data_IF_075940448824
#
_entry.id   IF_075940448824
#
_cell.length_a   1.000
_cell.length_b   1.000
_cell.length_c   1.000
_cell.angle_alpha   90.00
_cell.angle_beta   90.00
_cell.angle_gamma   90.00
#
_symmetry.space_group_name_H-M   'P 1'
#
loop_
_entity.id
_entity.type
_entity.pdbx_description
1 polymer ?
#
# COMPACT_ATOMS: atom_id res chain seq x y z
N UNK A 1 4.44 -10.29 5.76
CA UNK A 1 3.28 -10.08 6.50
C UNK A 1 2.86 -12.05 6.40
N UNK A 2 2.99 -12.40 5.21
CA UNK A 2 1.84 -13.55 5.09
C UNK A 2 2.61 -14.72 5.31
N UNK A 3 4.35 -14.89 5.17
CA UNK A 3 5.02 -15.93 5.83
C UNK A 3 4.96 -15.86 7.24
N UNK A 4 4.52 -14.76 7.91
CA UNK A 4 4.91 -14.80 9.16
C UNK A 4 3.34 -15.58 10.37
N UNK A 5 2.20 -14.86 9.19
CA UNK A 5 0.97 -15.27 9.80
C UNK A 5 0.79 -16.84 9.55
N UNK A 6 1.32 -17.23 8.09
CA UNK A 6 1.26 -18.79 8.46
C UNK A 6 2.33 -19.76 9.23
N UNK A 7 3.22 -19.15 9.69
CA UNK A 7 4.07 -19.79 10.27
C UNK A 7 3.67 -19.34 11.93
N UNK A 8 3.29 -18.84 12.05
CA UNK A 8 2.21 -18.35 13.94
C UNK A 8 1.16 -19.54 13.67
N UNK A 9 0.66 -19.89 12.51
CA UNK A 9 -0.88 -20.93 11.96
C UNK A 9 -0.72 -22.36 12.30
N UNK A 10 0.79 -21.99 12.02
CA UNK A 10 1.19 -23.61 11.91
C UNK A 10 2.04 -24.09 13.61
N UNK A 11 2.28 -22.99 13.94
CA UNK A 11 2.61 -23.15 15.86
C UNK A 11 1.50 -23.40 16.47
N UNK A 12 0.64 -22.82 16.46
CA UNK A 12 -1.17 -22.87 16.97
C UNK A 12 -1.30 -24.32 17.07
N UNK A 13 -1.19 -24.53 15.62
CA UNK A 13 -2.09 -26.21 15.49
C UNK A 13 -1.26 -27.14 16.27
N UNK A 14 0.30 -27.01 16.13
CA UNK A 14 0.97 -28.20 16.87
C UNK A 14 0.85 -27.80 18.47
N UNK A 15 0.95 -26.64 18.70
CA UNK A 15 1.04 -27.05 20.42
C UNK A 15 -0.59 -26.75 20.82
N UNK A 16 -1.74 -26.52 19.64
CA UNK A 16 -2.92 -27.40 20.30
C UNK A 16 -2.83 -28.84 20.36
N UNK A 17 -2.27 -29.53 19.35
CA UNK A 17 -2.06 -31.04 19.04
C UNK A 17 -1.36 -31.63 20.42
N UNK A 18 0.08 -30.87 21.08
CA UNK A 18 0.47 -30.79 22.15
C UNK A 18 -0.58 -30.92 22.91
N UNK A 19 -1.09 -29.81 23.40
CA UNK A 19 -1.97 -30.17 24.64
C UNK A 19 -2.89 -30.74 24.63
N UNK A 20 -3.57 -31.15 23.77
CA UNK A 20 -4.54 -32.49 23.38
C UNK A 20 -3.81 -33.85 23.78
N UNK A 21 -2.39 -34.27 23.18
CA UNK A 21 -1.82 -35.57 23.72
C UNK A 21 -1.73 -35.49 24.71
N UNK A 22 -1.46 -34.59 25.45
CA UNK A 22 -0.76 -34.04 27.28
C UNK A 22 -1.72 -34.37 27.88
N UNK A 23 -2.67 -33.75 27.42
CA UNK A 23 -4.06 -34.03 28.57
C UNK A 23 -4.72 -35.01 28.56
N UNK A 24 -4.78 -36.26 27.42
CA UNK A 24 -4.98 -37.50 26.88
C UNK A 24 -4.43 -38.41 28.28
N UNK A 25 -2.66 -38.31 28.20
CA UNK A 25 -1.79 -38.62 29.35
C UNK A 25 -1.88 -38.37 30.42
N UNK A 26 -2.41 -37.32 30.81
CA UNK A 26 -2.83 -37.20 32.60
C UNK A 26 -4.14 -37.76 33.00
N UNK A 27 -4.75 -38.28 31.76
CA UNK A 27 -6.30 -38.77 32.35
C UNK A 27 -5.92 -40.31 32.44
N UNK A 28 -4.49 -40.54 31.31
CA UNK A 28 -4.28 -42.25 31.36
C UNK A 28 -3.60 -42.55 32.75
N UNK A 29 -2.82 -41.19 33.08
CA UNK A 29 -1.94 -41.41 34.33
C UNK A 29 -2.62 -41.65 35.90
N UNK A 30 -4.12 -40.75 35.85
CA UNK A 30 -4.74 -40.86 36.70
C UNK A 30 -5.45 -42.42 36.84
N UNK A 31 -5.52 -42.29 35.98
CA UNK A 31 -6.33 -43.95 35.95
C UNK A 31 -5.23 -45.26 36.34
N UNK A 32 -4.11 -45.03 35.88
CA UNK A 32 -2.88 -45.79 36.28
C UNK A 32 -2.62 -45.75 37.80
N UNK A 33 -2.83 -44.45 38.40
CA UNK A 33 -2.44 -44.14 39.70
C UNK A 33 -3.90 -44.75 40.63
N UNK A 34 -5.15 -44.68 40.02
CA UNK A 34 -6.19 -45.13 40.74
C UNK A 34 -6.25 -46.54 40.85
N UNK A 35 -5.47 -47.20 39.92
CA UNK A 35 -5.47 -48.81 39.61
C UNK A 35 -4.23 -49.37 40.38
N UNK A 36 -3.17 -48.63 41.00
CA UNK A 36 -2.10 -48.55 42.00
C UNK A 36 -2.48 -48.60 43.06
N UNK A 37 -3.44 -47.78 43.74
CA UNK A 37 -3.78 -47.56 44.74
C UNK A 37 -4.67 -48.73 44.71
N UNK A 38 -5.70 -49.41 43.94
CA UNK A 38 -6.78 -50.13 44.50
C UNK A 38 -6.47 -52.07 44.52
N UNK A 39 -4.29 -52.28 44.01
CA UNK A 39 -3.33 -52.94 44.39
C UNK A 39 -3.12 -52.62 45.81
N UNK A 40 -2.45 -51.90 45.81
CA UNK A 40 -1.69 -51.46 46.98
C UNK A 40 -2.15 -51.05 48.50
N UNK A 41 -3.20 -50.88 48.14
CA UNK A 41 -4.08 -49.99 49.46
C UNK A 41 -3.27 -48.69 49.94
N UNK A 42 -2.40 -48.04 48.90
CA UNK A 42 -2.00 -46.73 49.35
C UNK A 42 -2.35 -46.11 48.48
N UNK A 43 -3.14 -45.23 48.91
CA UNK A 43 -4.39 -43.76 48.79
C UNK A 43 -4.09 -42.52 48.62
N UNK A 44 -2.92 -41.91 48.06
CA UNK A 44 -2.54 -40.98 48.62
C UNK A 44 -3.38 -39.70 48.20
N UNK A 45 -3.82 -38.90 48.29
CA UNK A 45 -5.17 -37.67 47.49
C UNK A 45 -6.09 -38.62 46.86
N UNK A 46 -6.39 -39.75 47.34
CA UNK A 46 -7.81 -40.44 46.37
C UNK A 46 -8.75 -41.15 47.97
N UNK A 47 -9.96 -40.82 46.98
CA UNK A 47 -11.29 -41.12 48.31
C UNK A 47 -11.39 -42.54 47.48
N UNK A 48 -11.57 -43.53 48.26
CA UNK A 48 -12.12 -45.25 48.33
C UNK A 48 -13.27 -45.34 48.76
N UNK A 49 -14.23 -45.98 48.33
CA UNK A 49 -15.35 -46.86 48.95
C UNK A 49 -15.43 -48.19 48.71
N UNK A 50 -16.28 -48.73 48.87
CA UNK A 50 -16.71 -49.86 48.68
C UNK A 50 -17.98 -50.33 48.41
N UNK A 51 -18.55 -50.81 46.86
CA UNK A 51 -20.00 -50.80 46.64
C UNK A 51 -20.50 -52.25 46.15
N UNK A 52 -21.30 -52.67 46.15
CA UNK A 52 -21.89 -53.73 45.73
C UNK A 52 -21.58 -54.11 44.56
N UNK A 53 -21.43 -54.96 43.75
CA UNK A 53 -21.45 -55.58 42.49
C UNK A 53 -22.78 -56.14 41.69
N UNK A 54 -22.45 -54.89 40.74
CA UNK A 54 -23.86 -54.71 39.80
C UNK A 54 -23.24 -54.52 38.18
N UNK A 55 -24.50 -55.07 37.55
CA UNK A 55 -24.14 -55.06 35.87
C UNK A 55 -23.76 -54.10 35.49
N UNK A 56 -24.34 -52.87 35.97
CA UNK A 56 -23.82 -51.40 35.52
C UNK A 56 -22.74 -50.94 35.58
N UNK A 57 -22.02 -52.02 36.49
CA UNK A 57 -20.22 -51.36 37.03
C UNK A 57 -19.58 -52.02 36.33
N UNK A 58 -18.81 -51.33 35.24
CA UNK A 58 -17.97 -52.23 34.65
C UNK A 58 -16.36 -51.64 35.26
N UNK A 59 -15.24 -53.03 35.28
CA UNK A 59 -14.44 -52.97 35.94
C UNK A 59 -13.26 -52.23 35.02
N UNK A 60 -12.21 -51.72 35.63
CA UNK A 60 -11.17 -50.63 35.13
C UNK A 60 -11.45 -49.65 34.09
N UNK A 61 -12.11 -49.32 34.16
CA UNK A 61 -12.90 -48.00 33.37
C UNK A 61 -13.21 -47.12 33.99
N UNK A 62 -12.11 -45.72 33.31
CA UNK A 62 -12.39 -44.37 33.94
C UNK A 62 -13.80 -43.81 33.38
N UNK A 63 -14.48 -43.53 34.15
CA UNK A 63 -15.62 -42.78 34.44
C UNK A 63 -15.42 -41.29 34.87
N UNK A 64 -16.22 -40.16 34.13
CA UNK A 64 -15.95 -38.99 34.16
C UNK A 64 -17.32 -38.48 34.50
N UNK A 65 -17.82 -38.62 35.31
CA UNK A 65 -19.69 -37.91 35.60
C UNK A 65 -18.70 -37.48 37.05
N UNK A 66 -18.73 -36.09 36.98
CA UNK A 66 -18.38 -35.23 38.34
C UNK A 66 -16.97 -35.43 38.47
N UNK A 67 -16.66 -36.02 39.66
CA UNK A 67 -15.21 -36.59 39.77
C UNK A 67 -14.84 -37.73 39.23
N UNK A 68 -13.42 -37.88 39.01
CA UNK A 68 -13.41 -39.57 38.09
C UNK A 68 -13.42 -40.42 39.26
N UNK A 69 -13.70 -41.35 38.55
CA UNK A 69 -13.53 -42.60 39.65
C UNK A 69 -14.32 -44.24 38.11
N UNK A 70 -12.98 -45.11 39.41
CA UNK A 70 -13.11 -46.27 38.26
C UNK A 70 -13.52 -47.62 39.26
N UNK A 71 -13.79 -48.64 38.66
CA UNK A 71 -14.04 -49.69 39.88
C UNK A 71 -13.21 -50.43 39.63
N UNK A 72 -12.56 -51.25 40.66
CA UNK A 72 -11.70 -52.01 40.88
C UNK A 72 -11.87 -53.50 41.25
N UNK A 73 -11.83 -54.57 41.07
CA UNK A 73 -11.66 -56.09 41.81
C UNK A 73 -11.40 -55.99 43.25
N UNK A 74 -11.90 -56.12 44.39
CA UNK A 74 -10.88 -56.31 45.49
C UNK A 74 -10.59 -58.05 45.55
N UNK A 75 -9.25 -58.37 45.99
CA UNK A 75 -8.61 -60.01 45.64
C UNK A 75 -9.43 -61.18 46.40
N UNK A 76 -9.97 -60.67 47.51
CA UNK A 76 -9.86 -61.76 48.81
C UNK A 76 -12.12 -61.40 48.53
N UNK A 77 -12.70 -60.62 48.28
CA UNK A 77 -14.24 -60.38 48.08
C UNK A 77 -14.97 -60.51 46.58
N UNK A 78 -15.16 -61.38 45.78
CA UNK A 78 -16.39 -61.19 44.85
C UNK A 78 -17.17 -60.60 44.79
N UNK A 79 -18.54 -59.99 45.61
CA UNK A 79 -19.21 -59.06 46.28
C UNK A 79 -19.33 -57.66 46.01
N UNK A 80 -18.04 -57.13 46.67
CA UNK A 80 -17.79 -55.88 46.14
C UNK A 80 -17.00 -55.07 45.26
N UNK A 81 -16.96 -54.15 45.00
CA UNK A 81 -16.02 -53.51 44.11
C UNK A 81 -15.68 -52.57 44.46
N UNK A 82 -14.21 -51.96 44.74
CA UNK A 82 -13.69 -51.05 45.41
C UNK A 82 -13.81 -49.92 44.57
N UNK A 83 -14.75 -48.65 44.59
CA UNK A 83 -14.58 -47.79 43.96
C UNK A 83 -13.09 -46.84 44.28
N UNK A 84 -12.89 -46.34 43.39
CA UNK A 84 -11.51 -44.88 43.97
C UNK A 84 -11.61 -44.06 42.80
N UNK A 85 -11.83 -42.64 43.47
CA UNK A 85 -12.42 -41.78 43.32
C UNK A 85 -11.01 -40.66 43.06
N UNK A 86 -11.03 -39.87 42.35
CA UNK A 86 -9.88 -39.20 42.18
C UNK A 86 -10.54 -37.15 42.07
N UNK A 87 -10.56 -36.53 42.77
CA UNK A 87 -11.26 -35.38 42.86
C UNK A 87 -10.96 -34.49 41.59
N UNK A 88 -11.96 -33.81 40.67
CA UNK A 88 -11.86 -32.87 39.74
C UNK A 88 -11.48 -31.75 39.71
N UNK A 89 -10.86 -31.11 40.99
CA UNK A 89 -10.67 -30.16 41.11
C UNK A 89 -8.86 -30.54 41.16
N UNK A 90 -8.07 -31.74 41.71
CA UNK A 90 -7.02 -32.04 41.11
C UNK A 90 -6.77 -32.46 39.96
N UNK A 91 -7.54 -32.96 39.29
CA UNK A 91 -7.22 -32.77 37.39
C UNK A 91 -6.96 -31.62 36.69
N UNK A 92 -8.41 -30.40 37.47
CA UNK A 92 -8.53 -29.18 36.55
C UNK A 92 -7.28 -28.72 37.16
N UNK A 93 -6.63 -28.93 38.28
CA UNK A 93 -5.28 -27.85 38.72
C UNK A 93 -4.15 -28.82 37.80
N UNK A 94 -3.80 -29.66 37.60
CA UNK A 94 -2.72 -30.18 36.49
C UNK A 94 -2.93 -30.20 35.66
N UNK A 95 -4.20 -29.45 34.95
CA UNK A 95 -4.47 -28.99 33.44
C UNK A 95 -4.31 -27.39 33.16
N UNK A 96 -4.27 -26.75 34.47
CA UNK A 96 -3.91 -25.30 34.32
C UNK A 96 -2.29 -25.23 34.45
N UNK A 97 -1.83 -26.51 35.21
CA UNK A 97 -0.52 -26.37 35.18
C UNK A 97 0.08 -26.64 33.99
N UNK A 98 -0.45 -27.43 33.26
CA UNK A 98 0.08 -27.89 31.67
C UNK A 98 -0.15 -27.13 30.83
N UNK A 99 -1.64 -26.15 30.94
CA UNK A 99 -2.03 -24.87 29.79
C UNK A 99 -1.31 -24.07 30.10
N UNK A 100 -0.57 -23.31 31.10
CA UNK A 100 0.10 -22.30 31.41
C UNK A 100 1.77 -22.50 30.89
N UNK A 101 2.10 -23.95 31.15
CA UNK A 101 3.26 -23.93 30.45
C UNK A 101 3.13 -23.96 28.73
N UNK A 102 2.42 -24.86 28.32
CA UNK A 102 2.24 -24.71 26.91
C UNK A 102 2.11 -23.35 26.11
N UNK A 103 1.42 -22.84 27.10
CA UNK A 103 1.28 -21.15 26.67
C UNK A 103 2.56 -20.09 26.97
N UNK A 104 3.23 -20.26 27.76
CA UNK A 104 4.50 -19.82 28.34
C UNK A 104 5.40 -20.32 26.62
N UNK A 105 6.05 -21.73 26.74
CA UNK A 105 6.55 -21.65 25.23
C UNK A 105 5.94 -21.65 24.17
N UNK A 106 4.79 -21.50 23.75
CA UNK A 106 4.03 -20.40 22.78
C UNK A 106 4.47 -19.49 22.61
N UNK A 107 4.49 -18.41 23.45
CA UNK A 107 4.65 -16.96 23.28
C UNK A 107 6.38 -16.91 23.23
N UNK A 108 7.14 -17.81 23.93
CA UNK A 108 8.29 -18.16 23.66
C UNK A 108 8.80 -18.11 21.79
N UNK A 109 8.45 -19.23 21.35
CA UNK A 109 8.81 -19.22 20.17
C UNK A 109 8.10 -18.38 19.17
N UNK A 110 6.34 -17.76 19.40
CA UNK A 110 5.96 -16.36 18.97
C UNK A 110 6.66 -15.55 18.53
N UNK A 111 7.96 -15.35 19.78
CA UNK A 111 8.25 -14.29 20.16
C UNK A 111 9.69 -14.38 18.94
N UNK A 112 10.51 -15.60 19.26
CA UNK A 112 11.08 -15.92 18.34
C UNK A 112 11.14 -16.00 16.45
N UNK A 113 9.76 -16.87 16.50
CA UNK A 113 9.27 -16.73 14.99
C UNK A 113 9.16 -15.19 14.41
N UNK A 114 9.00 -14.59 14.97
CA UNK A 114 8.47 -13.15 15.04
C UNK A 114 9.88 -12.11 14.75
N UNK A 115 10.56 -12.37 15.60
CA UNK A 115 12.02 -11.94 15.36
C UNK A 115 12.98 -12.65 14.23
N UNK A 116 12.91 -13.68 13.55
CA UNK A 116 13.37 -13.96 12.66
C UNK A 116 12.69 -13.80 11.84
N UNK A 117 11.57 -13.34 11.37
CA UNK A 117 10.93 -12.68 10.36
C UNK A 117 10.70 -11.78 10.30
N UNK A 118 11.12 -10.77 11.01
CA UNK A 118 11.62 -9.44 11.08
C UNK A 118 13.24 -9.65 10.40
N UNK A 119 14.15 -10.05 11.02
CA UNK A 119 15.20 -9.91 9.96
C UNK A 119 15.42 -10.59 8.50
N UNK A 120 14.89 -11.89 8.56
CA UNK A 120 14.28 -11.78 7.08
C UNK A 120 13.63 -10.65 6.02
N UNK A 121 13.05 -10.05 6.68
CA UNK A 121 12.14 -8.82 6.06
C UNK A 121 13.28 -7.94 5.97
N UNK A 122 14.20 -7.33 6.51
CA UNK A 122 15.09 -6.58 6.42
C UNK A 122 16.04 -7.14 5.65
N UNK A 123 16.41 -8.11 5.75
CA UNK A 123 17.38 -8.71 4.40
C UNK A 123 17.05 -8.90 2.77
N UNK A 124 15.62 -9.15 2.86
CA UNK A 124 14.92 -9.17 1.85
C UNK A 124 14.82 -7.67 0.95
N UNK A 125 14.32 -6.92 1.88
CA UNK A 125 13.89 -5.66 1.49
C UNK A 125 15.48 -4.87 0.80
N UNK A 126 16.34 -4.75 1.79
CA UNK A 126 17.49 -4.32 1.10
C UNK A 126 18.04 -3.94 0.20
N UNK A 127 18.47 -5.03 -0.71
CA UNK A 127 18.86 -5.11 -1.85
C UNK A 127 17.77 -4.37 -3.10
N UNK A 128 16.35 -4.84 -2.70
CA UNK A 128 15.39 -3.78 -3.49
C UNK A 128 15.65 -2.58 -3.52
N UNK A 129 15.64 -1.88 -2.19
CA UNK A 129 16.05 -0.58 -1.64
C UNK A 129 17.27 0.05 -2.35
N UNK A 130 18.24 -0.87 -2.75
CA UNK A 130 19.49 -0.17 -3.01
C UNK A 130 19.35 -0.06 -4.78
N UNK A 131 18.76 -1.26 -5.02
CA UNK A 131 18.69 -1.40 -6.59
C UNK A 131 17.67 -0.53 -7.05
N UNK A 132 16.30 0.56 -6.08
CA UNK A 132 15.26 1.00 -6.79
C UNK A 132 16.53 2.39 -6.58
N UNK A 133 16.87 3.37 -5.47
CA UNK A 133 18.14 3.83 -5.53
C UNK A 133 19.44 3.71 -6.23
N UNK A 134 20.03 2.77 -6.93
CA UNK A 134 20.65 2.86 -7.57
C UNK A 134 20.25 3.39 -9.07
N UNK A 135 18.82 2.78 -9.68
CA UNK A 135 18.56 3.09 -10.77
C UNK A 135 17.74 4.48 -10.52
N UNK A 136 17.40 4.96 -9.88
CA UNK A 136 16.93 6.74 -9.50
C UNK A 136 18.37 7.44 -9.94
N UNK A 137 19.34 7.00 -9.13
CA UNK A 137 20.64 7.80 -9.54
C UNK A 137 21.35 7.73 -10.98
N UNK A 138 21.09 6.56 -11.35
CA UNK A 138 21.59 6.36 -12.84
C UNK A 138 20.86 7.18 -13.70
N UNK A 139 19.79 7.46 -13.57
CA UNK A 139 18.20 8.60 -14.68
C UNK A 139 19.09 9.58 -14.25
N UNK A 140 19.08 10.14 -12.97
CA UNK A 140 19.62 11.21 -12.35
C UNK A 140 20.75 12.07 -13.14
N UNK A 141 21.53 11.03 -13.08
CA UNK A 141 23.40 11.05 -14.37
C UNK A 141 23.37 11.13 -16.07
N UNK A 142 22.07 9.87 -16.03
CA UNK A 142 22.02 10.08 -17.41
C UNK A 142 21.39 11.41 -17.59
N UNK A 143 20.39 11.97 -17.09
CA UNK A 143 20.04 13.42 -17.40
C UNK A 143 20.69 14.83 -17.41
N UNK A 144 21.15 14.36 -16.58
CA UNK A 144 22.63 15.48 -16.27
C UNK A 144 23.39 15.58 -18.15
N UNK A 145 24.11 14.19 -18.42
CA UNK A 145 24.64 14.27 -19.40
C UNK A 145 23.92 14.01 -21.21
N UNK A 146 22.50 14.07 -20.99
CA UNK A 146 22.11 14.97 -21.65
C UNK A 146 21.68 16.37 -21.94
N UNK A 147 22.11 17.30 -21.03
CA UNK A 147 22.09 18.32 -21.04
C UNK A 147 23.25 18.66 -22.08
N UNK A 148 24.26 18.36 -21.94
CA UNK A 148 25.26 19.10 -23.13
C UNK A 148 25.07 18.45 -23.91
N UNK A 149 24.82 17.66 -24.89
CA UNK A 149 24.12 17.16 -26.62
C UNK A 149 23.37 18.39 -26.65
N UNK A 150 22.57 18.55 -25.99
CA UNK A 150 21.30 18.81 -26.20
C UNK A 150 21.47 20.56 -26.42
N UNK A 151 22.26 21.38 -25.35
CA UNK A 151 22.77 22.59 -25.42
C UNK A 151 23.58 22.65 -26.59
N UNK A 152 24.46 22.24 -26.68
CA UNK A 152 25.24 21.74 -28.19
C UNK A 152 23.97 22.06 -29.68
N UNK A 153 23.36 21.18 -29.57
CA UNK A 153 22.26 21.34 -30.62
C UNK A 153 21.38 22.32 -30.54
N UNK A 154 21.13 22.95 -29.82
CA UNK A 154 20.16 24.57 -29.74
C UNK A 154 21.50 25.48 -30.07
N UNK A 155 22.30 25.78 -29.57
CA UNK A 155 23.59 26.97 -30.31
C UNK A 155 23.73 26.12 -31.96
N UNK A 156 24.24 24.91 -32.33
CA UNK A 156 24.24 25.24 -33.34
C UNK A 156 23.04 25.68 -34.41
N UNK A 157 21.82 25.26 -33.97
CA UNK A 157 20.84 25.36 -34.73
C UNK A 157 20.72 26.98 -34.74
N UNK A 158 20.56 27.25 -33.85
CA UNK A 158 20.91 29.10 -33.44
C UNK A 158 21.80 29.78 -34.95
N UNK A 159 22.85 29.07 -34.92
CA UNK A 159 24.05 29.61 -35.74
C UNK A 159 23.36 29.13 -37.50
N UNK A 160 23.08 27.73 -37.47
CA UNK A 160 22.19 27.71 -38.95
C UNK A 160 21.19 28.43 -39.22
N UNK A 161 20.47 28.81 -38.33
CA UNK A 161 19.12 30.22 -38.65
C UNK A 161 19.78 31.56 -38.41
N UNK A 162 21.02 31.24 -38.34
CA UNK A 162 21.84 33.09 -38.67
C UNK A 162 22.43 32.59 -40.24
N UNK A 163 23.03 31.47 -40.68
CA UNK A 163 23.44 31.77 -42.10
C UNK A 163 22.27 31.45 -42.93
N UNK A 164 21.23 30.44 -42.70
CA UNK A 164 20.16 30.27 -44.06
C UNK A 164 19.57 30.91 -43.64
N UNK A 165 18.89 31.56 -42.86
CA UNK A 165 17.45 32.35 -42.89
C UNK A 165 16.69 31.02 -41.85
N UNK A 166 15.46 31.57 -41.36
CA UNK A 166 14.39 30.82 -41.34
C UNK A 166 13.76 29.72 -42.11
N UNK A 167 13.57 28.83 -41.88
CA UNK A 167 12.90 27.49 -43.32
C UNK A 167 11.92 26.22 -42.21
N UNK A 168 11.43 25.81 -43.32
CA UNK A 168 10.17 25.04 -42.07
C UNK A 168 11.62 23.88 -41.47
N UNK A 169 12.17 23.28 -41.91
CA UNK A 169 13.55 22.18 -41.54
C UNK A 169 13.97 22.52 -39.83
N UNK A 170 14.26 23.72 -40.27
CA UNK A 170 15.12 24.74 -38.95
C UNK A 170 13.65 24.60 -37.92
N UNK A 171 12.77 24.66 -38.22
CA UNK A 171 11.32 24.98 -37.29
C UNK A 171 11.25 23.68 -36.77
N UNK A 172 11.31 22.70 -37.42
CA UNK A 172 11.14 21.41 -37.33
C UNK A 172 11.86 20.75 -36.47
N UNK A 173 13.00 20.98 -36.51
CA UNK A 173 14.29 20.99 -35.36
C UNK A 173 14.55 21.14 -34.05
N UNK A 174 14.17 22.79 -33.93
CA UNK A 174 13.62 23.81 -32.95
C UNK A 174 12.66 22.88 -32.02
N UNK A 175 11.24 22.29 -32.77
CA UNK A 175 10.35 22.19 -31.80
C UNK A 175 10.69 20.31 -31.48
N UNK A 176 11.54 19.65 -32.23
CA UNK A 176 12.29 18.29 -31.49
C UNK A 176 13.07 18.88 -30.45
N UNK A 177 14.07 19.51 -30.30
CA UNK A 177 15.20 19.96 -29.37
C UNK A 177 13.94 20.18 -28.20
N UNK A 178 13.11 20.89 -28.18
CA UNK A 178 12.03 21.64 -27.43
C UNK A 178 10.76 20.10 -26.74
N UNK A 179 10.83 19.38 -27.66
CA UNK A 179 10.09 18.20 -27.23
C UNK A 179 10.77 17.32 -26.32
N UNK A 180 12.51 17.00 -26.75
CA UNK A 180 13.20 16.66 -25.81
C UNK A 180 13.90 17.23 -24.23
N UNK A 181 13.75 18.40 -25.09
CA UNK A 181 14.06 19.17 -23.03
C UNK A 181 12.70 19.18 -22.20
N UNK A 182 11.30 19.03 -22.88
CA UNK A 182 10.27 19.13 -21.71
C UNK A 182 10.14 17.14 -21.96
N UNK A 183 10.77 16.78 -22.22
CA UNK A 183 10.57 15.29 -21.50
C UNK A 183 11.86 15.41 -20.86
N UNK A 184 12.82 15.70 -20.84
CA UNK A 184 13.92 15.56 -19.66
C UNK A 184 13.65 16.24 -18.42
N UNK A 185 13.06 16.92 -18.87
CA UNK A 185 11.95 18.41 -17.50
C UNK A 185 10.98 17.23 -16.60
N UNK A 186 10.23 16.64 -17.47
CA UNK A 186 8.98 15.71 -17.57
C UNK A 186 9.72 14.66 -16.14
N UNK A 187 11.12 13.53 -17.15
CA UNK A 187 11.57 13.10 -15.83
C UNK A 187 12.67 13.32 -14.77
N UNK A 188 12.82 14.69 -14.88
CA UNK A 188 13.33 15.17 -13.15
C UNK A 188 12.68 15.42 -12.79
N UNK A 189 11.35 15.51 -12.87
CA UNK A 189 10.49 15.90 -11.71
C UNK A 189 10.04 14.71 -11.40
N UNK A 190 9.69 13.43 -12.07
CA UNK A 190 9.20 12.40 -11.66
C UNK A 190 10.53 11.45 -10.72
N UNK A 191 11.95 12.01 -10.86
CA UNK A 191 12.53 11.89 -9.85
C UNK A 191 13.08 12.61 -8.56
N UNK A 192 13.12 13.80 -8.83
CA UNK A 192 12.78 14.68 -7.47
C UNK A 192 11.76 14.47 -6.23
N UNK A 193 12.11 14.13 -5.17
CA UNK A 193 11.03 14.80 -4.18
C UNK A 193 11.22 16.01 -5.04
N UNK A 194 9.95 16.57 -4.30
CA UNK A 194 8.83 18.23 -4.43
C UNK A 194 9.89 18.61 -2.98
N UNK A 195 10.31 20.07 -3.10
CA UNK A 195 10.58 20.72 -2.41
C UNK A 195 9.45 20.84 -1.05
N UNK A 196 9.81 20.71 -0.32
CA UNK A 196 8.28 20.91 0.66
C UNK A 196 8.08 22.81 0.95
N UNK A 197 8.88 23.37 0.59
CA UNK A 197 8.66 25.12 0.16
C UNK A 197 7.20 25.55 -0.24
N UNK A 198 6.69 25.55 0.87
CA UNK A 198 5.49 26.53 0.28
C UNK A 198 5.25 28.01 0.38
N UNK A 199 4.58 28.55 -0.42
CA UNK A 199 4.67 30.08 -0.75
C UNK A 199 3.72 30.54 -1.06
N UNK A 200 3.08 31.66 -0.59
CA UNK A 200 1.85 32.61 -0.98
C UNK A 200 2.04 33.10 -2.22
N UNK A 201 1.42 32.82 -3.17
CA UNK A 201 0.87 33.72 -4.45
C UNK A 201 -0.57 33.69 -5.01
N UNK A 202 -0.59 35.09 -5.76
CA UNK A 202 -1.59 34.99 -6.51
C UNK A 202 -1.87 33.98 -7.77
N UNK A 203 -3.30 33.33 -7.95
CA UNK A 203 -3.59 32.60 -8.67
C UNK A 203 -4.00 32.62 -9.93
N UNK A 204 -4.44 34.27 -9.87
CA UNK A 204 -4.68 34.84 -11.28
C UNK A 204 -3.76 35.25 -12.05
N UNK A 205 -2.47 35.71 -11.09
CA UNK A 205 -1.38 36.09 -11.89
C UNK A 205 -0.47 35.04 -12.13
N UNK A 206 -0.53 33.88 -11.69
CA UNK A 206 -0.05 32.92 -12.19
C UNK A 206 -0.60 32.39 -13.81
N UNK A 207 -1.99 32.38 -13.42
CA UNK A 207 -2.69 31.84 -14.57
C UNK A 207 -2.47 32.92 -15.93
N UNK A 208 -2.56 33.95 -16.09
CA UNK A 208 -2.47 35.01 -16.76
C UNK A 208 -1.24 35.03 -17.63
N UNK A 209 -0.05 34.61 -16.54
CA UNK A 209 1.46 34.64 -17.33
C UNK A 209 1.47 33.20 -17.54
N UNK A 210 0.93 32.24 -17.23
CA UNK A 210 1.09 31.05 -18.17
C UNK A 210 -0.06 30.97 -19.83
N UNK A 211 -1.25 31.68 -19.35
CA UNK A 211 -1.86 32.04 -20.86
C UNK A 211 -1.33 32.86 -21.64
N UNK A 212 -0.40 33.95 -21.29
CA UNK A 212 0.13 34.94 -22.31
C UNK A 212 1.18 34.00 -23.17
N UNK A 213 1.92 33.09 -22.15
CA UNK A 213 3.33 31.89 -22.69
C UNK A 213 2.48 31.12 -23.87
N UNK A 214 1.43 30.24 -23.57
CA UNK A 214 0.38 29.32 -24.29
C UNK A 214 0.13 30.15 -25.40
N UNK A 215 -0.70 31.40 -25.72
CA UNK A 215 -1.01 31.89 -26.48
C UNK A 215 0.06 32.76 -27.84
N UNK A 216 1.07 32.51 -27.54
CA UNK A 216 1.87 32.53 -28.31
C UNK A 216 2.71 31.43 -28.85
N UNK A 217 2.95 29.90 -28.09
CA UNK A 217 3.24 28.74 -28.26
C UNK A 217 1.87 27.89 -29.83
N UNK A 218 0.57 28.41 -29.32
CA UNK A 218 -0.41 27.80 -29.81
C UNK A 218 -1.11 29.06 -30.79
N UNK A 219 -0.65 29.87 -31.21
CA UNK A 219 -1.33 30.78 -31.78
C UNK A 219 -3.06 31.02 -32.77
N UNK A 220 -2.97 29.85 -32.97
CA UNK A 220 -3.99 29.64 -33.55
C UNK A 220 -5.21 29.01 -32.15
N UNK A 221 -5.51 28.90 -31.40
CA UNK A 221 -6.13 28.75 -29.91
C UNK A 221 -6.13 30.24 -29.14
N UNK A 222 -7.80 30.43 -29.05
CA UNK A 222 -8.03 31.41 -28.15
C UNK A 222 -8.30 30.83 -26.75
N UNK A 223 -7.40 31.52 -26.02
CA UNK A 223 -7.35 31.23 -24.37
C UNK A 223 -7.59 32.89 -24.12
N UNK A 224 -8.79 31.78 -22.66
CA UNK A 224 -9.57 32.95 -21.62
C UNK A 224 -9.03 32.55 -20.26
N UNK A 225 -9.37 33.43 -19.48
CA UNK A 225 -9.31 33.24 -18.15
C UNK A 225 -10.59 33.77 -17.38
N UNK A 226 -11.45 33.38 -16.40
CA UNK A 226 -12.42 33.81 -15.38
C UNK A 226 -11.40 33.79 -13.96
N UNK A 227 -10.84 34.44 -12.71
CA UNK A 227 -10.01 33.79 -11.88
C UNK A 227 -10.00 35.28 -11.24
N UNK A 228 -10.81 35.46 -10.31
CA UNK A 228 -10.69 36.91 -9.07
C UNK A 228 -10.10 36.34 -8.20
N UNK A 229 -9.44 37.60 -7.83
CA UNK A 229 -8.53 37.59 -6.55
C UNK A 229 -8.46 36.08 -5.71
N UNK A 230 -7.92 34.98 -5.97
CA UNK A 230 -7.47 34.08 -5.25
C UNK A 230 -6.28 33.99 -4.48
N UNK A 231 -5.76 34.13 -3.72
CA UNK A 231 -4.63 33.57 -3.05
C UNK A 231 -4.33 31.81 -2.79
N UNK A 232 -3.22 31.60 -2.97
CA UNK A 232 -3.32 30.12 -2.86
C UNK A 232 -2.22 30.05 -2.08
N UNK A 233 -1.83 28.57 -1.10
CA UNK A 233 -0.49 28.96 -0.18
C UNK A 233 0.10 27.39 -0.70
N UNK A 234 1.05 27.11 -1.70
CA UNK A 234 1.17 25.71 -1.84
C UNK A 234 3.04 26.19 -2.91
N UNK A 235 3.36 24.50 -3.08
CA UNK A 235 4.99 24.84 -3.72
C UNK A 235 4.97 25.70 -5.15
N UNK A 236 4.13 26.40 -5.31
CA UNK A 236 4.64 27.06 -7.02
C UNK A 236 5.23 26.73 -8.21
N UNK A 237 6.65 26.33 -8.02
CA UNK A 237 7.03 25.43 -8.85
C UNK A 237 6.12 24.92 -9.65
N UNK A 238 6.07 23.63 -8.62
CA UNK A 238 5.17 22.30 -8.78
C UNK A 238 3.43 22.66 -9.04
N UNK A 239 2.88 23.45 -8.86
CA UNK A 239 1.74 24.24 -8.99
C UNK A 239 1.79 24.52 -10.69
N UNK A 240 3.04 25.43 -10.84
CA UNK A 240 3.25 25.71 -12.30
C UNK A 240 3.35 24.84 -13.35
N UNK A 241 4.09 23.62 -12.93
CA UNK A 241 4.23 22.84 -13.84
C UNK A 241 3.04 21.59 -13.77
N UNK A 242 2.06 21.79 -12.82
CA UNK A 242 0.45 21.33 -13.23
C UNK A 242 0.05 22.39 -14.55
N UNK A 243 -0.18 23.19 -13.91
CA UNK A 243 -0.35 24.25 -15.15
C UNK A 243 -0.13 24.13 -16.59
N UNK A 244 1.16 24.01 -16.96
CA UNK A 244 1.74 23.70 -17.92
C UNK A 244 1.65 22.69 -18.70
N UNK A 245 1.45 21.86 -17.68
CA UNK A 245 1.37 20.50 -18.38
C UNK A 245 -0.53 20.09 -18.87
N UNK A 246 -1.37 20.75 -18.26
CA UNK A 246 -3.01 20.98 -18.44
C UNK A 246 -3.14 21.57 -19.71
N UNK A 247 -1.91 23.06 -19.70
CA UNK A 247 -2.23 23.68 -20.35
C UNK A 247 -1.46 23.42 -22.21
N UNK A 248 -0.82 23.10 -22.00
CA UNK A 248 0.13 22.07 -23.07
C UNK A 248 -1.20 21.11 -23.89
N UNK A 249 -1.41 20.22 -23.25
CA UNK A 249 -1.78 19.59 -23.69
C UNK A 249 -3.70 19.80 -24.09
N UNK A 250 -4.46 21.23 -23.41
CA UNK A 250 -4.93 21.49 -24.30
C UNK A 250 -5.01 22.27 -25.45
N UNK A 251 -3.55 22.69 -25.54
CA UNK A 251 -3.55 23.53 -27.19
C UNK A 251 -2.58 22.75 -27.60
N UNK A 252 -2.21 21.65 -27.36
CA UNK A 252 -1.63 20.06 -28.39
C UNK A 252 -2.43 19.39 -29.25
N UNK A 253 -3.87 19.05 -28.69
CA UNK A 253 -4.58 18.63 -28.82
C UNK A 253 -6.15 18.70 -28.83
N UNK A 254 -5.86 20.12 -29.28
CA UNK A 254 -7.02 21.20 -29.96
C UNK A 254 -7.28 20.95 -31.24
N UNK A 255 -8.49 21.39 -31.84
CA UNK A 255 -8.71 21.79 -33.14
C UNK A 255 -8.51 23.14 -33.25
N UNK A 256 -8.40 23.20 -34.91
CA UNK A 256 -7.84 24.61 -35.47
C UNK A 256 -8.84 25.45 -35.00
N UNK A 257 -8.59 26.61 -34.73
CA UNK A 257 -9.10 27.73 -33.72
C UNK A 257 -10.20 27.53 -32.85
N UNK A 258 -9.65 26.51 -31.90
CA UNK A 258 -10.54 25.94 -30.91
C UNK A 258 -10.17 26.98 -29.30
N UNK A 259 -10.57 26.87 -28.61
CA UNK A 259 -11.06 27.13 -27.66
C UNK A 259 -10.30 26.70 -26.39
N UNK A 260 -9.23 27.54 -25.34
CA UNK A 260 -9.28 26.90 -23.89
C UNK A 260 -9.66 27.68 -22.74
N UNK A 261 -10.05 27.83 -21.92
CA UNK A 261 -11.18 28.71 -20.92
C UNK A 261 -10.66 27.75 -19.08
N UNK A 262 -9.98 29.00 -18.76
CA UNK A 262 -9.61 28.64 -16.89
C UNK A 262 -10.70 29.50 -16.43
N UNK A 263 -11.46 28.51 -15.15
CA UNK A 263 -12.35 29.35 -14.24
C UNK A 263 -12.39 28.97 -13.24
N UNK A 264 -12.08 29.61 -11.96
CA UNK A 264 -12.17 29.02 -10.61
C UNK A 264 -13.81 29.47 -10.46
N UNK A 265 -14.51 28.24 -9.88
CA UNK A 265 -15.77 28.10 -8.93
C UNK A 265 -15.63 27.69 -7.63
N UNK A 266 -15.62 28.58 -6.94
CA UNK A 266 -15.01 28.40 -5.45
C UNK A 266 -13.49 27.81 -5.00
N UNK A 267 -13.54 26.54 -5.05
CA UNK A 267 -12.54 26.10 -4.72
C UNK A 267 -11.69 24.90 -5.85
N UNK A 268 -13.05 24.95 -7.29
CA UNK A 268 -12.93 24.07 -8.25
C UNK A 268 -12.11 25.11 -9.63
N UNK A 269 -11.06 24.90 -9.59
CA UNK A 269 -10.30 25.51 -11.12
C UNK A 269 -10.99 24.87 -11.98
N UNK A 270 -11.49 24.68 -13.64
CA UNK A 270 -11.54 23.99 -14.08
C UNK A 270 -10.73 24.04 -15.38
N UNK A 271 -9.87 24.15 -16.13
CA UNK A 271 -9.32 24.18 -17.87
C UNK A 271 -10.02 23.12 -18.80
N UNK A 272 -10.76 24.10 -19.41
CA UNK A 272 -12.15 23.52 -20.68
C UNK A 272 -11.27 23.61 -21.68
N UNK A 273 -10.63 22.48 -22.64
CA UNK A 273 -10.47 22.36 -23.87
C UNK A 273 -11.94 22.15 -25.17
N UNK A 274 -11.44 22.75 -25.79
CA UNK A 274 -12.63 22.06 -27.38
C UNK A 274 -12.07 21.17 -28.60
N UNK A 275 -10.79 20.52 -27.94
CA UNK A 275 -9.84 19.46 -28.88
C UNK A 275 -10.94 18.35 -29.22
N UNK A 276 -10.16 17.37 -29.72
CA UNK A 276 -10.38 15.78 -30.05
C UNK A 276 -11.28 15.38 -28.83
N UNK A 277 -10.78 15.43 -27.19
CA UNK A 277 -11.51 14.49 -26.55
C UNK A 277 -10.40 13.27 -26.41
N UNK A 278 -10.87 12.43 -25.24
CA UNK A 278 -10.55 11.71 -24.85
C UNK A 278 -11.44 10.26 -24.53
N UNK A 279 -10.81 9.12 -25.18
CA UNK A 279 -11.94 7.85 -25.46
C UNK A 279 -12.16 7.05 -23.68
N UNK A 280 -10.66 7.14 -22.88
CA UNK A 280 -10.61 6.43 -21.72
C UNK A 280 -10.20 7.30 -20.74
N UNK A 281 -11.06 8.19 -20.11
CA UNK A 281 -10.56 9.57 -19.04
C UNK A 281 -10.10 8.64 -17.89
N UNK A 282 -10.42 7.63 -17.43
CA UNK A 282 -9.78 6.79 -16.34
C UNK A 282 -8.63 5.94 -16.73
N UNK A 283 -7.89 6.28 -17.64
CA UNK A 283 -6.52 5.38 -17.98
C UNK A 283 -5.37 6.50 -18.04
N UNK A 284 -5.82 7.61 -18.02
CA UNK A 284 -5.10 9.14 -18.93
C UNK A 284 -4.57 9.29 -17.45
N UNK A 285 -4.37 8.93 -16.38
CA UNK A 285 -2.87 9.03 -15.90
C UNK A 285 -2.26 7.56 -15.24
N UNK A 286 -2.40 6.55 -15.89
CA UNK A 286 -1.45 5.49 -15.89
C UNK A 286 -0.40 5.98 -17.17
N UNK A 287 1.01 5.63 -16.23
CA UNK A 287 2.21 5.63 -17.20
C UNK A 287 2.33 5.34 -18.58
N UNK A 288 2.91 6.38 -19.23
CA UNK A 288 3.05 5.50 -21.11
C UNK A 288 1.43 5.26 -21.74
N UNK A 289 -0.04 5.82 -20.96
CA UNK A 289 -1.12 5.54 -21.69
C UNK A 289 -0.70 6.94 -22.58
N UNK A 290 -1.30 6.76 -23.60
CA UNK A 290 -1.46 7.47 -24.83
C UNK A 290 -2.54 6.64 -25.60
N UNK A 291 -3.39 8.00 -26.12
CA UNK A 291 -4.11 7.71 -27.54
C UNK A 291 -3.52 7.61 -28.68
N UNK A 292 -2.42 8.76 -29.26
CA UNK A 292 -2.26 9.32 -30.38
C UNK A 292 -0.77 8.92 -30.16
N UNK A 293 -0.17 8.80 -31.36
CA UNK A 293 1.23 8.59 -31.68
C UNK A 293 2.08 9.46 -31.39
N UNK A 294 1.57 10.66 -30.65
CA UNK A 294 2.70 12.43 -30.10
C UNK A 294 2.60 12.06 -28.43
N UNK A 295 3.98 11.86 -28.18
CA UNK A 295 4.07 12.06 -26.92
C UNK A 295 4.49 11.17 -26.37
N UNK A 296 5.08 10.82 -24.95
CA UNK A 296 5.65 9.41 -24.28
C UNK A 296 4.48 9.19 -23.68
N UNK A 297 2.87 9.50 -23.02
CA UNK A 297 2.22 9.44 -22.11
C UNK A 297 2.59 9.89 -20.88
N UNK A 298 3.50 10.62 -20.25
CA UNK A 298 3.84 10.87 -18.90
C UNK A 298 2.96 12.18 -18.40
N UNK A 299 2.86 13.32 -19.19
CA UNK A 299 2.69 14.61 -18.58
C UNK A 299 1.52 14.43 -17.52
N UNK A 300 0.14 14.01 -17.71
CA UNK A 300 -1.09 13.45 -16.96
C UNK A 300 -0.28 12.50 -15.88
N UNK A 301 0.61 11.60 -16.14
CA UNK A 301 0.49 10.94 -14.76
C UNK A 301 1.36 11.83 -13.82
N UNK A 302 2.35 12.83 -14.14
CA UNK A 302 3.04 13.73 -13.25
C UNK A 302 1.83 14.57 -12.71
N UNK A 303 0.87 15.33 -13.70
CA UNK A 303 0.08 16.23 -12.65
C UNK A 303 -0.57 15.26 -11.92
N UNK A 304 -0.84 14.01 -12.12
CA UNK A 304 -1.66 13.18 -10.78
C UNK A 304 -0.68 13.06 -10.04
N UNK A 305 0.57 12.74 -10.01
CA UNK A 305 1.72 12.93 -9.01
C UNK A 305 1.85 14.26 -8.26
N UNK A 306 1.95 15.19 -8.64
CA UNK A 306 1.90 16.19 -8.10
C UNK A 306 0.92 16.87 -7.50
N UNK A 307 -0.11 16.87 -8.13
CA UNK A 307 -1.75 17.22 -7.21
C UNK A 307 -1.85 15.77 -6.00
N UNK A 308 -1.35 14.81 -5.78
CA UNK A 308 -1.40 13.68 -4.52
C UNK A 308 -0.66 14.57 -3.66
N UNK A 309 0.77 14.78 -4.09
CA UNK A 309 1.50 15.57 -3.29
C UNK A 309 1.71 16.92 -2.62
N UNK A 310 0.71 17.64 -3.08
CA UNK A 310 0.09 19.15 -2.92
C UNK A 310 -1.09 19.17 -2.37
N UNK A 311 -2.11 18.01 -2.19
CA UNK A 311 -3.28 17.39 -1.47
C UNK A 311 -4.02 18.31 -2.70
N UNK A 312 -3.61 18.28 -3.84
CA UNK A 312 -5.16 19.06 -4.99
C UNK A 312 -6.00 17.63 -5.26
N UNK A 313 -7.33 17.17 -5.18
CA UNK A 313 -8.19 16.72 -5.69
C UNK A 313 -7.79 17.63 -7.42
N UNK A 314 -7.78 15.91 -8.11
CA UNK A 314 -7.72 16.26 -9.81
C UNK A 314 -8.96 15.18 -10.80
N UNK A 315 -9.59 15.77 -11.32
CA UNK A 315 -10.92 14.62 -11.57
C UNK A 315 -10.76 15.17 -13.56
N UNK A 316 -10.92 14.30 -14.50
CA UNK A 316 -11.20 14.66 -16.02
C UNK A 316 -12.32 14.50 -16.38
N UNK A 317 -13.26 14.77 -17.28
CA UNK A 317 -14.42 14.60 -17.72
C UNK A 317 -13.48 14.79 -19.37
N UNK A 318 -13.94 14.20 -19.91
CA UNK A 318 -13.89 13.94 -21.72
C UNK A 318 -14.72 13.36 -22.53
N UNK A 319 -15.34 13.83 -23.46
CA UNK A 319 -16.25 13.43 -24.57
C UNK A 319 -15.14 13.38 -25.97
N UNK A 320 -15.36 12.44 -26.68
CA UNK A 320 -14.72 12.04 -27.72
C UNK A 320 -15.43 13.27 -28.94
N UNK A 321 -14.66 14.08 -29.83
CA UNK A 321 -14.79 15.30 -30.37
C UNK A 321 -15.26 16.43 -29.59
N UNK A 322 -15.68 16.23 -28.63
CA UNK A 322 -16.11 17.54 -28.10
C UNK A 322 -15.25 18.12 -27.11
N UNK A 323 -14.42 17.87 -26.53
CA UNK A 323 -13.27 18.56 -25.47
C UNK A 323 -12.95 17.95 -24.46
N UNK A 324 -12.39 18.47 -23.92
CA UNK A 324 -11.80 17.95 -22.04
C UNK A 324 -11.81 18.81 -21.45
N UNK A 325 -12.47 18.82 -20.28
CA UNK A 325 -12.73 19.74 -19.06
C UNK A 325 -11.55 18.62 -17.82
N UNK A 326 -10.72 19.64 -17.16
CA UNK A 326 -9.76 18.91 -16.32
C UNK A 326 -10.08 19.85 -14.78
N UNK A 327 -10.75 19.14 -13.60
CA UNK A 327 -10.94 20.06 -12.32
C UNK A 327 -9.79 19.63 -11.84
N UNK A 328 -9.59 20.62 -10.87
CA UNK A 328 -8.58 20.78 -9.52
C UNK A 328 -9.61 21.19 -8.52
N UNK A 329 -9.61 20.25 -7.63
CA UNK A 329 -10.05 20.44 -6.41
C UNK A 329 -8.59 21.26 -5.55
N UNK A 330 -8.58 22.76 -5.36
CA UNK A 330 -7.69 23.75 -4.87
C UNK A 330 -8.12 24.04 -3.19
N UNK A 331 -9.12 23.20 -3.02
CA UNK A 331 -9.76 24.04 -1.21
C UNK A 331 -8.19 23.59 0.23
N UNK A 332 -7.43 22.45 -0.17
CA UNK A 332 -6.75 22.71 0.61
C UNK A 332 -5.23 23.35 0.27
N UNK A 333 -5.21 24.36 -0.24
CA UNK A 333 -4.57 25.18 -0.44
C UNK A 333 -5.21 26.65 -0.91
N UNK A 334 -5.89 26.79 -1.06
CA UNK A 334 -6.75 28.29 -0.84
C UNK A 334 -6.14 29.13 0.28
N UNK A 335 -6.31 30.30 0.52
CA UNK A 335 -5.80 31.01 1.49
C UNK A 335 -7.22 31.31 2.21
N UNK A 336 -7.78 31.08 3.16
CA UNK A 336 -9.27 31.88 3.73
C UNK A 336 -9.23 33.12 3.74
N UNK A 337 -9.39 33.85 3.15
CA UNK A 337 -9.27 35.83 3.58
C UNK A 337 -10.25 36.20 4.50
#
# INVERSE_FOLDING_TARGET
MIFFILLEVLLAINFWHEYQVKKLDIEEKIHVEMKLCAYTIQCEGLSTDFVDRDSDKEENILYKDGDFYSYFKVPTVDKYLMKVVYPKVSFIHRVIKLESKIKRRFLLYSLFAAFVSFLFAIYALTPLRKALRLNEEFVKDILHDFNTPISSMKINLSLFKREIGENQKIHRLENNIESILALQNNLQVFLKDIPTQSEQFSLETLVQNRIVYFMALYADIDYGCTIENCTIETNKDAFTRILDNLLSNAGKYNKSKGKVRLNLNGTLLSIEDTGKGIKNPSKVFKRYYKEQDRGIGIGLHIVKKLCDELHIGIKIESNVQKGTTVLLDISKVIVKV
#
